data_IF_081076708989
#
_entry.id   IF_081076708989
#
_cell.length_a   1.000
_cell.length_b   1.000
_cell.length_c   1.000
_cell.angle_alpha   90.00
_cell.angle_beta   90.00
_cell.angle_gamma   90.00
#
_symmetry.space_group_name_H-M   'P 1'
#
loop_
_entity.id
_entity.type
_entity.pdbx_description
1 polymer ?
#
# COMPACT_ATOMS: atom_id res chain seq x y z
N UNK A 1 -8.23 20.22 4.00
CA UNK A 1 -8.97 18.62 4.03
C UNK A 1 -10.28 19.35 4.17
N UNK A 2 -11.84 18.80 3.43
CA UNK A 2 -13.14 19.39 3.39
C UNK A 2 -13.52 17.96 4.23
N UNK A 3 -13.94 18.43 5.55
CA UNK A 3 -14.55 17.39 6.42
C UNK A 3 -16.08 17.00 6.15
N UNK A 4 -16.17 15.48 5.22
CA UNK A 4 -17.57 15.29 4.61
C UNK A 4 -18.17 14.54 5.75
N UNK A 5 -19.73 14.54 6.06
CA UNK A 5 -20.30 13.45 7.26
C UNK A 5 -21.26 12.85 6.38
N UNK A 6 -21.03 11.36 6.86
CA UNK A 6 -21.79 10.60 6.21
C UNK A 6 -22.65 9.85 7.33
N UNK A 7 -23.92 9.42 6.73
CA UNK A 7 -24.62 8.86 7.51
C UNK A 7 -24.58 7.08 7.65
N UNK A 8 -24.05 6.60 7.09
CA UNK A 8 -23.51 5.34 6.92
C UNK A 8 -21.80 4.86 6.38
N UNK A 9 -21.08 3.59 6.97
CA UNK A 9 -19.66 3.31 6.88
C UNK A 9 -19.83 3.58 5.39
N UNK A 10 -20.46 2.63 4.67
CA UNK A 10 -20.98 2.29 3.12
C UNK A 10 -20.78 3.52 2.19
N UNK A 11 -21.34 4.59 2.45
CA UNK A 11 -21.57 6.19 1.95
C UNK A 11 -20.00 6.41 2.31
N UNK A 12 -19.34 6.66 3.22
CA UNK A 12 -18.25 6.95 3.44
C UNK A 12 -17.25 6.00 2.23
N UNK A 13 -17.39 5.15 2.72
CA UNK A 13 -16.47 3.72 1.38
C UNK A 13 -16.66 4.02 0.13
N UNK A 14 -17.97 4.14 -0.45
CA UNK A 14 -18.09 4.63 -1.59
C UNK A 14 -17.66 6.07 -2.54
N UNK A 15 -17.95 6.76 -1.29
CA UNK A 15 -16.99 8.61 -1.55
C UNK A 15 -15.80 8.51 -1.38
N UNK A 16 -14.96 7.28 -1.30
CA UNK A 16 -13.74 7.50 -1.79
C UNK A 16 -13.14 7.04 -3.38
N UNK A 17 -14.37 6.20 -3.86
CA UNK A 17 -14.38 5.73 -5.46
C UNK A 17 -13.84 7.06 -6.23
N UNK A 18 -12.98 6.58 -7.17
CA UNK A 18 -13.46 7.82 -8.56
C UNK A 18 -14.01 6.79 -9.40
N UNK A 19 -15.26 6.52 -9.33
CA UNK A 19 -16.58 6.36 -10.13
C UNK A 19 -16.12 6.64 -11.76
N UNK A 20 -15.40 7.85 -12.25
CA UNK A 20 -15.26 8.69 -13.67
C UNK A 20 -13.74 9.05 -13.56
N UNK A 21 -12.57 7.94 -13.37
CA UNK A 21 -11.31 8.54 -13.69
C UNK A 21 -10.33 9.18 -14.95
N UNK A 22 -10.23 10.38 -14.88
CA UNK A 22 -9.58 10.99 -16.27
C UNK A 22 -7.92 10.69 -16.44
N UNK A 23 -7.21 11.00 -17.14
CA UNK A 23 -5.91 10.87 -17.19
C UNK A 23 -5.39 11.78 -15.93
N UNK A 24 -5.66 12.87 -15.64
CA UNK A 24 -4.82 13.20 -14.55
C UNK A 24 -4.92 12.77 -13.21
N UNK A 25 -6.14 11.78 -13.08
CA UNK A 25 -6.51 10.97 -11.74
C UNK A 25 -5.14 9.58 -12.36
N UNK A 26 -4.93 9.14 -13.22
CA UNK A 26 -4.00 8.31 -13.20
C UNK A 26 -2.29 8.79 -13.19
N UNK A 27 -2.05 10.06 -13.42
CA UNK A 27 -0.97 10.58 -13.42
C UNK A 27 -0.82 10.51 -11.80
N UNK A 28 -2.12 11.55 -10.97
CA UNK A 28 -1.48 11.66 -9.54
C UNK A 28 -1.41 10.26 -8.85
N UNK A 29 -1.96 9.09 -9.41
CA UNK A 29 -2.17 7.55 -9.03
C UNK A 29 -0.15 7.25 -9.03
N UNK A 30 -0.39 7.51 -10.14
CA UNK A 30 1.66 6.97 -10.59
C UNK A 30 2.28 7.89 -9.26
N UNK A 31 1.69 9.14 -9.32
CA UNK A 31 3.14 9.99 -8.32
C UNK A 31 3.01 9.41 -7.27
N UNK A 32 1.99 9.72 -6.52
CA UNK A 32 1.96 8.84 -5.21
C UNK A 32 2.47 7.47 -4.70
N UNK A 33 2.55 6.44 -5.97
CA UNK A 33 3.32 5.24 -5.70
C UNK A 33 4.43 5.49 -5.88
N UNK A 34 5.16 5.98 -6.84
CA UNK A 34 6.45 6.41 -7.06
C UNK A 34 6.86 7.30 -5.52
N UNK A 35 6.40 7.99 -5.34
CA UNK A 35 6.70 8.60 -3.93
C UNK A 35 6.91 7.46 -2.70
N UNK A 36 5.88 6.82 -2.48
CA UNK A 36 5.66 6.05 -1.41
C UNK A 36 7.40 5.11 -1.26
N UNK A 37 7.44 4.43 -2.99
CA UNK A 37 8.19 3.40 -3.08
C UNK A 37 9.58 4.25 -2.76
N UNK A 38 9.70 5.67 -3.13
CA UNK A 38 10.96 6.26 -2.49
C UNK A 38 10.89 6.53 -1.29
N UNK A 39 10.17 6.86 -0.14
CA UNK A 39 10.21 6.60 1.26
C UNK A 39 10.57 5.64 1.93
N UNK A 40 10.19 4.61 1.58
CA UNK A 40 10.28 2.94 1.90
C UNK A 40 9.87 1.98 0.61
N UNK A 41 11.40 1.57 0.17
CA UNK A 41 11.37 0.68 -0.44
C UNK A 41 11.17 -0.79 -0.13
N UNK A 42 10.59 -1.13 -0.72
CA UNK A 42 10.16 -2.55 -0.15
C UNK A 42 10.04 -3.48 -1.57
N UNK A 43 11.47 -4.17 -1.33
CA UNK A 43 11.74 -5.26 -2.30
C UNK A 43 11.15 -6.57 -2.14
N UNK A 44 10.41 -7.16 -2.94
CA UNK A 44 9.47 -8.15 -3.27
C UNK A 44 10.15 -9.27 -3.99
N UNK A 45 9.83 -10.55 -4.19
CA UNK A 45 10.24 -11.78 -4.93
C UNK A 45 9.76 -11.43 -6.24
N UNK A 46 11.12 -11.44 -6.77
CA UNK A 46 10.47 -11.73 -8.57
C UNK A 46 10.01 -13.44 -8.97
N UNK A 47 8.75 -12.69 -9.66
CA UNK A 47 8.57 -13.96 -10.22
C UNK A 47 7.01 -13.88 -10.39
N UNK A 48 6.29 -14.63 -10.79
CA UNK A 48 4.90 -14.83 -11.05
C UNK A 48 4.51 -16.05 -9.97
N UNK A 49 3.08 -15.36 -8.99
CA UNK A 49 2.85 -16.49 -7.59
C UNK A 49 1.57 -16.57 -8.22
N UNK A 50 1.61 -18.35 -7.68
CA UNK A 50 0.09 -18.74 -8.23
C UNK A 50 -0.68 -18.83 -6.22
N UNK A 51 -1.84 -18.15 -6.46
CA UNK A 51 -3.19 -18.32 -4.95
C UNK A 51 -3.91 -18.85 -5.89
N UNK A 52 -4.69 -19.51 -4.79
CA UNK A 52 -6.07 -20.36 -5.20
C UNK A 52 -7.38 -18.74 -4.28
N UNK A 53 -7.11 -18.46 -3.38
CA UNK A 53 -7.77 -17.17 -2.91
C UNK A 53 -7.05 -15.85 -2.67
N UNK A 54 -7.57 -14.91 -2.42
CA UNK A 54 -7.43 -13.37 -2.16
C UNK A 54 -6.59 -13.77 -0.65
N UNK A 55 -7.08 -14.43 0.03
CA UNK A 55 -6.63 -14.11 1.43
C UNK A 55 -5.32 -14.88 1.61
N UNK A 56 -4.82 -15.57 0.61
CA UNK A 56 -3.30 -16.58 0.43
C UNK A 56 -2.61 -15.44 -0.36
N UNK A 57 -3.17 -14.53 -1.35
CA UNK A 57 -2.15 -13.54 -1.90
C UNK A 57 -2.43 -12.32 -0.76
N UNK A 58 -2.68 -12.22 0.24
CA UNK A 58 -2.93 -11.16 1.06
C UNK A 58 -1.46 -11.86 1.84
N UNK A 59 -2.01 -13.18 2.77
CA UNK A 59 -0.99 -13.29 3.88
C UNK A 59 0.34 -13.44 3.08
N UNK A 60 0.32 -13.99 1.73
CA UNK A 60 1.83 -14.05 1.28
C UNK A 60 2.71 -12.71 1.20
N UNK A 61 2.03 -12.04 0.58
CA UNK A 61 2.24 -9.93 0.85
C UNK A 61 2.63 -9.78 2.05
N UNK A 62 2.12 -10.22 3.00
CA UNK A 62 2.09 -9.74 4.80
C UNK A 62 3.28 -10.08 5.30
N UNK A 63 3.52 -11.61 4.87
CA UNK A 63 4.86 -12.14 5.13
C UNK A 63 6.30 -11.11 4.66
N UNK A 64 6.21 -10.96 3.40
CA UNK A 64 7.35 -9.80 2.64
C UNK A 64 7.61 -8.72 3.53
N UNK A 65 6.64 -7.97 3.72
CA UNK A 65 6.32 -6.85 4.63
C UNK A 65 6.59 -6.43 5.99
N UNK A 66 6.19 -7.70 6.77
CA UNK A 66 6.68 -7.87 8.21
C UNK A 66 7.99 -8.32 7.79
N UNK A 67 8.53 -9.06 7.02
CA UNK A 67 10.14 -9.18 7.27
C UNK A 67 10.92 -7.85 6.95
N UNK A 68 10.27 -7.47 6.13
CA UNK A 68 11.35 -6.12 5.67
C UNK A 68 10.95 -4.84 6.76
N UNK A 69 9.96 -4.56 7.79
CA UNK A 69 9.93 -3.87 8.55
C UNK A 69 10.87 -4.67 9.78
N UNK A 70 10.62 -6.08 10.38
CA UNK A 70 12.08 -6.23 11.06
C UNK A 70 13.29 -6.03 10.85
N UNK A 71 13.64 -5.85 9.71
CA UNK A 71 15.03 -5.80 8.96
C UNK A 71 15.47 -4.28 9.26
N UNK A 72 14.37 -3.11 9.18
CA UNK A 72 14.63 -2.25 9.19
C UNK A 72 14.51 -1.93 10.85
N UNK A 73 13.76 -2.27 11.41
CA UNK A 73 13.79 -1.97 12.92
C UNK A 73 14.97 -2.62 13.47
N UNK A 74 15.98 -3.84 12.78
CA UNK A 74 17.27 -3.93 13.50
C UNK A 74 18.14 -3.39 13.07
N UNK A 75 18.35 -2.42 12.08
CA UNK A 75 19.11 -1.78 11.06
C UNK A 75 19.07 -0.09 11.96
N UNK A 76 18.26 0.39 12.26
CA UNK A 76 17.89 1.45 13.08
C UNK A 76 19.05 1.12 14.60
N UNK A 77 18.42 -0.13 15.19
CA UNK A 77 19.46 -0.11 16.63
C UNK A 77 21.03 -0.41 16.42
N UNK A 78 21.35 -0.96 15.25
CA UNK A 78 22.94 -0.83 15.00
C UNK A 78 23.67 0.12 14.49
N UNK A 79 22.81 1.45 14.41
CA UNK A 79 22.68 2.74 13.86
C UNK A 79 23.43 3.66 15.25
N UNK A 80 22.73 3.10 16.17
CA UNK A 80 22.60 3.90 17.84
C UNK A 80 23.25 3.82 18.62
N UNK A 81 24.80 3.05 17.87
CA UNK A 81 25.69 1.90 18.97
C UNK A 81 27.22 2.45 18.48
#
# INVERSE_FOLDING_TARGET
MSIYKFRTFEDAEKALWNFHPDEGYYERLRDLWDFADRLNPIEYPKGIFKFKTLQEANEHREKWELAHAKRKLKSRHHSSA
#
